data_IF_059917608421
#
_entry.id   IF_059917608421
#
_cell.length_a   1.000
_cell.length_b   1.000
_cell.length_c   1.000
_cell.angle_alpha   90.00
_cell.angle_beta   90.00
_cell.angle_gamma   90.00
#
_symmetry.space_group_name_H-M   'P 1'
#
loop_
_entity.id
_entity.type
_entity.pdbx_description
1 polymer ?
#
# COMPACT_ATOMS: atom_id res chain seq x y z
N UNK A 1 -2.60 24.26 -9.69
CA UNK A 1 -3.30 25.10 -8.65
C UNK A 1 -2.53 26.38 -8.27
N UNK A 2 -3.06 27.44 -7.98
CA UNK A 2 -2.54 28.67 -7.53
C UNK A 2 -3.26 28.88 -5.91
N UNK A 3 -2.09 29.54 -4.60
CA UNK A 3 -3.05 30.41 -3.74
C UNK A 3 -4.29 30.59 -3.60
N UNK A 4 -4.62 31.08 -4.74
CA UNK A 4 -6.23 32.30 -4.66
C UNK A 4 -7.34 31.18 -5.40
N UNK A 5 -6.86 30.70 -6.11
CA UNK A 5 -7.60 29.09 -6.63
C UNK A 5 -7.69 28.26 -5.56
N UNK A 6 -7.09 27.91 -4.00
CA UNK A 6 -7.13 27.10 -3.43
C UNK A 6 -8.24 27.38 -2.29
N UNK A 7 -7.92 29.29 -1.89
CA UNK A 7 -8.60 30.03 -1.38
C UNK A 7 -10.30 30.09 -1.58
N UNK A 8 -9.80 30.56 -3.03
CA UNK A 8 -11.36 30.39 -3.33
C UNK A 8 -12.37 29.13 -3.50
N UNK A 9 -12.05 28.15 -3.40
CA UNK A 9 -12.24 26.65 -3.23
C UNK A 9 -12.89 26.73 -1.48
N UNK A 10 -12.14 26.93 -0.80
CA UNK A 10 -12.49 26.65 0.83
C UNK A 10 -13.39 27.79 0.97
N UNK A 11 -13.88 28.98 0.21
CA UNK A 11 -14.20 30.13 0.61
C UNK A 11 -13.80 31.08 2.06
N UNK A 12 -11.84 30.90 1.47
CA UNK A 12 -11.20 31.85 1.93
C UNK A 12 -11.03 33.15 1.54
N UNK A 13 -11.27 34.60 2.49
CA UNK A 13 -11.27 35.93 1.20
C UNK A 13 -9.88 36.25 1.99
N UNK A 14 -8.69 35.40 1.31
CA UNK A 14 -7.29 36.34 1.77
C UNK A 14 -6.83 37.99 2.20
N UNK A 15 -7.79 38.68 1.88
CA UNK A 15 -7.51 40.10 2.29
C UNK A 15 -8.20 40.37 3.94
N UNK A 16 -9.27 39.79 4.20
CA UNK A 16 -9.69 39.27 5.80
C UNK A 16 -9.47 38.57 6.59
N UNK A 17 -8.82 37.37 6.33
CA UNK A 17 -8.95 36.13 7.07
C UNK A 17 -7.63 34.95 6.34
N UNK A 18 -6.02 35.32 6.73
CA UNK A 18 -5.53 34.62 5.99
C UNK A 18 -4.98 33.21 6.73
N UNK A 19 -5.34 31.69 6.41
CA UNK A 19 -5.19 30.62 6.52
C UNK A 19 -3.62 30.50 7.40
N UNK A 20 -3.53 30.16 8.60
CA UNK A 20 -2.44 30.29 9.26
C UNK A 20 -2.06 31.52 10.09
N UNK A 21 -2.69 32.55 9.34
CA UNK A 21 -2.33 33.72 9.41
C UNK A 21 -2.63 34.16 10.93
N UNK A 22 -2.22 35.47 11.82
CA UNK A 22 -2.20 36.06 12.88
C UNK A 22 -4.15 36.32 13.27
N UNK A 23 -4.82 36.45 12.39
CA UNK A 23 -6.46 36.39 11.70
C UNK A 23 -7.41 35.15 11.29
N UNK A 24 -6.56 34.39 11.36
CA UNK A 24 -7.48 32.84 11.31
C UNK A 24 -6.44 31.34 11.05
N UNK A 25 -7.82 30.53 11.48
CA UNK A 25 -7.48 29.11 11.99
C UNK A 25 -6.69 28.83 10.31
N UNK A 26 -6.07 27.80 10.61
CA UNK A 26 -5.37 26.98 9.33
C UNK A 26 -6.76 26.35 8.70
N UNK A 27 -6.47 25.60 8.03
CA UNK A 27 -7.01 24.70 6.84
C UNK A 27 -7.70 23.20 8.25
N UNK A 28 -8.74 23.03 8.06
CA UNK A 28 -9.25 21.53 8.21
C UNK A 28 -9.01 20.51 7.73
N UNK A 29 -9.38 19.41 7.92
CA UNK A 29 -8.99 17.67 7.19
C UNK A 29 -9.51 18.18 5.86
N UNK A 30 -11.17 18.52 5.86
CA UNK A 30 -11.98 18.63 4.53
C UNK A 30 -11.49 19.53 3.29
N UNK A 31 -11.46 20.59 4.40
CA UNK A 31 -10.56 21.61 3.27
C UNK A 31 -9.35 21.24 2.95
N UNK A 32 -8.58 20.67 3.43
CA UNK A 32 -7.89 20.14 2.50
C UNK A 32 -8.02 18.78 1.42
N UNK A 33 -8.42 18.05 1.85
CA UNK A 33 -9.59 17.31 0.96
C UNK A 33 -9.94 17.84 -0.52
N UNK A 34 -11.03 18.66 -0.01
CA UNK A 34 -11.55 19.72 -0.77
C UNK A 34 -10.48 20.26 -2.37
N UNK A 35 -9.38 20.57 -1.66
CA UNK A 35 -8.15 21.13 -2.57
C UNK A 35 -7.60 20.34 -3.20
N UNK A 36 -7.21 19.16 -2.42
CA UNK A 36 -6.31 17.69 -3.42
C UNK A 36 -7.24 17.64 -4.12
N UNK A 37 -8.60 17.39 -4.28
CA UNK A 37 -9.43 16.55 -5.28
C UNK A 37 -9.84 17.25 -6.51
N UNK A 38 -9.79 19.17 -5.55
CA UNK A 38 -10.00 19.67 -7.07
C UNK A 38 -8.56 19.90 -8.02
N UNK A 39 -7.53 19.42 -7.51
CA UNK A 39 -6.40 19.18 -8.17
C UNK A 39 -5.85 18.10 -8.60
N UNK A 40 -6.92 17.51 -8.70
CA UNK A 40 -7.15 16.11 -9.97
C UNK A 40 -6.46 14.66 -8.65
N UNK A 41 -6.21 14.75 -7.41
CA UNK A 41 -6.17 13.08 -6.53
C UNK A 41 -7.41 13.07 -5.98
N UNK A 42 -7.63 11.24 -5.78
CA UNK A 42 -8.63 10.77 -4.75
C UNK A 42 -7.72 10.91 -3.28
N UNK A 43 -8.42 11.16 -2.78
CA UNK A 43 -7.92 11.52 -1.13
C UNK A 43 -8.52 9.74 -0.50
N UNK A 44 -7.69 9.24 0.56
CA UNK A 44 -8.26 8.43 1.48
C UNK A 44 -7.53 8.95 2.91
N UNK A 45 -9.09 9.70 3.44
CA UNK A 45 -8.55 9.68 4.79
C UNK A 45 -8.85 8.77 5.83
N UNK A 46 -7.74 8.77 7.01
CA UNK A 46 -8.37 8.07 8.16
C UNK A 46 -7.62 9.17 9.70
N UNK A 47 -9.40 8.96 10.26
CA UNK A 47 -9.21 10.07 11.47
C UNK A 47 -8.93 9.01 12.97
N UNK A 48 -7.78 9.50 13.23
CA UNK A 48 -6.89 8.91 14.74
C UNK A 48 -7.47 9.65 15.64
N UNK A 49 -8.03 10.68 16.04
CA UNK A 49 -8.63 11.67 16.99
C UNK A 49 -9.77 10.88 18.31
N UNK A 50 -10.14 9.40 17.49
CA UNK A 50 -10.92 8.55 18.23
C UNK A 50 -10.70 7.65 18.29
N UNK A 51 -10.14 7.03 19.44
CA UNK A 51 -9.40 5.65 19.95
C UNK A 51 -11.02 4.53 19.55
N UNK A 52 -12.35 4.89 19.55
CA UNK A 52 -12.89 4.06 19.52
C UNK A 52 -13.59 3.55 18.13
N UNK A 53 -12.79 3.95 16.91
CA UNK A 53 -13.30 4.20 15.50
C UNK A 53 -12.39 2.66 14.77
N UNK A 54 -13.52 2.18 13.96
CA UNK A 54 -12.59 1.29 13.21
C UNK A 54 -11.36 1.41 12.77
N UNK A 55 -11.27 2.47 12.47
CA UNK A 55 -10.22 3.50 11.72
C UNK A 55 -9.08 3.13 12.79
N UNK A 56 -9.07 3.12 14.14
CA UNK A 56 -8.28 2.88 14.87
C UNK A 56 -7.56 1.42 15.23
N UNK A 57 -8.42 0.22 13.88
CA UNK A 57 -7.77 -0.51 14.43
C UNK A 57 -6.47 -0.90 13.18
N UNK A 58 -6.83 -0.45 12.50
CA UNK A 58 -5.45 0.30 11.60
C UNK A 58 -4.06 0.85 12.11
N UNK A 59 -3.22 0.73 11.41
CA UNK A 59 -1.51 1.72 11.95
C UNK A 59 -1.80 2.61 11.05
N UNK A 60 -1.65 4.07 11.79
CA UNK A 60 -1.29 5.04 10.37
C UNK A 60 -0.39 4.97 9.39
N UNK A 61 0.49 4.30 9.90
CA UNK A 61 1.65 4.10 9.12
C UNK A 61 1.12 3.37 7.86
N UNK A 62 0.32 2.56 7.63
CA UNK A 62 -0.49 1.81 6.83
C UNK A 62 -0.89 2.45 5.76
N UNK A 63 -1.46 3.59 5.77
CA UNK A 63 -2.07 4.87 5.30
C UNK A 63 -1.04 5.47 4.61
N UNK A 64 -0.15 6.04 5.34
CA UNK A 64 1.27 7.13 4.73
C UNK A 64 1.54 6.17 4.10
N UNK A 65 2.59 4.91 4.01
CA UNK A 65 3.21 3.75 3.80
C UNK A 65 2.79 3.31 2.18
N UNK A 66 1.10 2.95 2.61
CA UNK A 66 0.53 3.02 0.66
C UNK A 66 0.31 3.75 0.00
N UNK A 67 -0.03 4.96 0.00
CA UNK A 67 0.14 6.56 -0.53
C UNK A 67 1.34 6.34 -1.11
N UNK A 68 2.59 6.40 -0.29
CA UNK A 68 3.91 6.70 -0.90
C UNK A 68 4.56 6.02 -1.63
N UNK A 69 4.58 4.75 -1.30
CA UNK A 69 4.70 3.23 -1.82
C UNK A 69 4.48 3.38 -3.45
N UNK A 70 2.76 3.54 -3.40
CA UNK A 70 2.47 3.77 -4.76
C UNK A 70 2.92 5.03 -5.86
N UNK A 71 3.89 5.87 -5.52
CA UNK A 71 4.36 6.97 -5.27
C UNK A 71 3.63 8.18 -5.87
N UNK A 72 2.87 8.23 -4.82
CA UNK A 72 2.11 9.28 -4.26
C UNK A 72 2.05 9.82 -3.38
N UNK A 73 2.29 11.21 -2.97
CA UNK A 73 2.22 12.00 -1.50
C UNK A 73 1.16 11.52 -0.66
N UNK A 74 1.59 11.72 0.75
CA UNK A 74 0.60 11.59 1.74
C UNK A 74 0.49 12.99 2.60
N UNK A 75 -0.59 13.16 3.56
CA UNK A 75 -0.46 14.19 4.62
C UNK A 75 -0.29 13.77 5.72
N UNK A 76 0.53 14.01 6.57
CA UNK A 76 0.12 13.64 8.03
C UNK A 76 -0.33 14.87 8.94
N UNK A 77 -1.42 15.04 9.57
CA UNK A 77 -1.26 16.00 10.65
C UNK A 77 -1.60 15.25 12.48
N UNK A 78 -0.96 16.26 12.94
CA UNK A 78 -0.49 15.79 14.15
C UNK A 78 -0.24 16.72 15.52
N UNK A 79 -0.41 16.66 16.36
CA UNK A 79 -1.22 17.53 17.50
C UNK A 79 0.52 18.14 18.14
N UNK A 80 0.55 19.63 18.04
CA UNK A 80 2.06 20.05 18.88
C UNK A 80 1.58 20.60 20.29
N UNK A 81 2.78 20.28 21.26
CA UNK A 81 3.02 20.99 22.63
C UNK A 81 1.80 22.33 23.07
N UNK A 82 1.41 22.87 21.96
CA UNK A 82 0.68 24.09 22.04
C UNK A 82 -0.93 24.06 21.57
N UNK A 83 -1.56 22.45 21.76
CA UNK A 83 -2.85 22.14 21.54
C UNK A 83 -3.22 22.57 20.03
N UNK A 84 -2.18 22.82 18.99
CA UNK A 84 -2.77 23.00 17.89
C UNK A 84 -2.06 22.38 17.05
N UNK A 85 -2.77 22.27 15.82
CA UNK A 85 -2.32 20.80 14.94
C UNK A 85 -1.70 21.53 13.74
N UNK A 86 -0.15 20.67 13.65
CA UNK A 86 0.48 20.74 12.34
C UNK A 86 0.38 19.65 11.41
N UNK A 87 0.62 20.26 9.98
CA UNK A 87 0.51 19.28 9.10
C UNK A 87 1.42 19.18 7.70
N UNK A 88 2.06 18.06 7.76
CA UNK A 88 3.53 17.86 6.51
C UNK A 88 2.92 16.62 5.88
N UNK A 89 3.50 17.06 4.37
CA UNK A 89 3.76 16.32 3.31
C UNK A 89 4.52 15.00 3.48
N UNK A 90 4.50 13.85 3.29
CA UNK A 90 5.33 12.76 3.40
C UNK A 90 5.56 12.17 1.95
N UNK A 91 6.44 12.30 1.10
CA UNK A 91 6.41 11.77 -0.26
C UNK A 91 7.72 10.72 -0.62
N UNK A 92 8.04 10.11 0.71
CA UNK A 92 9.33 9.15 0.38
C UNK A 92 9.24 8.41 1.62
N UNK A 93 10.08 7.01 1.44
CA UNK A 93 10.69 6.61 2.64
C UNK A 93 12.23 5.83 2.22
N UNK A 94 12.31 5.02 3.62
CA UNK A 94 13.75 4.02 3.46
C UNK A 94 13.56 2.51 3.92
N UNK A 95 13.53 1.91 3.66
CA UNK A 95 14.14 0.56 4.22
C UNK A 95 14.95 0.04 4.88
N UNK A 96 14.57 -1.04 6.13
CA UNK A 96 16.15 -1.00 6.66
C UNK A 96 15.98 -2.94 6.44
N UNK A 97 16.97 -3.33 5.81
CA UNK A 97 17.04 -4.99 5.34
C UNK A 97 17.32 -5.71 6.69
N UNK A 98 18.32 -4.88 7.74
CA UNK A 98 18.35 -5.61 8.73
C UNK A 98 17.43 -5.99 9.63
N UNK A 99 16.30 -5.13 9.80
CA UNK A 99 14.98 -4.97 10.63
C UNK A 99 14.82 -6.69 11.32
N UNK A 100 15.02 -6.64 12.26
CA UNK A 100 14.72 -8.05 13.17
C UNK A 100 12.83 -8.43 13.12
N UNK A 101 11.86 -6.99 13.44
CA UNK A 101 10.80 -7.38 13.49
C UNK A 101 9.74 -8.10 13.22
N UNK A 102 10.42 -8.08 11.42
CA UNK A 102 9.30 -9.34 10.18
C UNK A 102 9.29 -10.75 10.77
N UNK A 103 10.74 -10.99 11.59
CA UNK A 103 11.11 -12.15 12.03
C UNK A 103 10.40 -12.51 13.23
N UNK A 104 10.68 -11.81 13.69
CA UNK A 104 10.51 -11.64 15.39
C UNK A 104 8.74 -11.95 15.49
N UNK A 105 8.21 -11.07 14.66
CA UNK A 105 6.51 -10.74 14.39
C UNK A 105 6.10 -12.11 14.50
N UNK A 106 6.66 -12.93 13.43
CA UNK A 106 5.87 -14.38 13.16
C UNK A 106 6.33 -15.42 14.52
N UNK A 107 7.39 -15.15 15.18
CA UNK A 107 8.10 -16.20 15.66
C UNK A 107 7.02 -15.99 17.65
N UNK A 108 6.72 -14.35 17.63
CA UNK A 108 6.40 -14.02 18.79
C UNK A 108 5.30 -13.60 19.41
N UNK A 109 4.59 -12.76 18.22
CA UNK A 109 3.82 -12.03 17.84
C UNK A 109 2.60 -12.53 17.30
N UNK A 110 1.28 -12.29 17.74
CA UNK A 110 0.20 -12.85 16.92
C UNK A 110 -0.05 -11.94 15.40
N UNK A 111 0.16 -12.27 14.51
CA UNK A 111 -0.08 -11.45 13.00
C UNK A 111 -1.18 -11.34 13.14
N UNK A 112 -2.42 -10.31 13.14
CA UNK A 112 -4.02 -10.79 13.93
C UNK A 112 -4.90 -11.87 12.87
N UNK A 113 -5.28 -12.08 14.19
CA UNK A 113 -6.39 -13.55 13.15
C UNK A 113 -6.76 -13.88 12.10
N UNK A 114 -7.48 -12.33 11.25
CA UNK A 114 -6.83 -12.53 9.80
C UNK A 114 -6.19 -11.93 8.71
N UNK A 115 -4.88 -11.55 9.30
CA UNK A 115 -3.87 -11.39 8.28
C UNK A 115 -3.23 -12.90 7.87
N UNK A 116 -3.06 -13.02 6.53
CA UNK A 116 -2.41 -14.16 6.03
C UNK A 116 -1.15 -14.01 5.46
N UNK A 117 -0.39 -12.96 5.49
CA UNK A 117 0.81 -12.44 5.05
C UNK A 117 1.52 -11.19 5.96
N UNK A 118 2.61 -10.97 5.57
CA UNK A 118 3.52 -9.90 6.10
C UNK A 118 3.35 -8.60 5.26
N UNK A 119 2.80 -7.72 5.84
CA UNK A 119 3.38 -6.21 4.81
C UNK A 119 4.63 -5.39 4.98
N UNK A 120 4.44 -5.93 3.47
CA UNK A 120 6.36 -4.87 2.95
C UNK A 120 6.75 -3.97 4.23
N UNK A 121 5.68 -3.61 4.73
CA UNK A 121 5.72 -2.00 5.29
C UNK A 121 6.55 -2.29 6.83
N UNK A 122 6.68 -3.36 7.18
CA UNK A 122 7.27 -4.22 8.08
C UNK A 122 9.10 -3.80 8.02
N UNK A 123 9.56 -3.41 6.93
CA UNK A 123 10.77 -3.50 6.64
C UNK A 123 10.94 -1.43 6.23
N UNK A 124 10.03 -1.06 6.20
CA UNK A 124 10.13 0.17 6.90
C UNK A 124 10.91 1.00 8.19
N UNK A 125 11.57 1.84 7.80
CA UNK A 125 12.47 2.23 8.93
C UNK A 125 12.46 4.08 9.22
N UNK A 126 12.30 4.40 7.98
CA UNK A 126 12.08 5.94 7.93
C UNK A 126 10.97 6.66 7.21
N UNK A 127 10.14 7.66 7.21
CA UNK A 127 9.31 8.27 6.61
C UNK A 127 10.39 9.39 5.79
N UNK A 128 10.45 10.50 4.36
CA UNK A 128 10.57 11.48 3.75
C UNK A 128 10.04 12.29 3.72
N UNK A 129 9.89 13.46 4.41
CA UNK A 129 8.54 14.35 4.50
C UNK A 129 9.10 15.55 4.61
N UNK A 130 8.54 16.78 3.87
CA UNK A 130 8.82 18.62 3.89
C UNK A 130 8.02 18.94 5.03
N UNK A 131 8.71 19.83 6.19
CA UNK A 131 7.90 20.37 6.68
C UNK A 131 8.45 21.97 6.64
N UNK A 132 7.56 22.89 6.89
CA UNK A 132 7.43 24.50 6.17
C UNK A 132 8.47 25.49 7.24
N UNK A 133 8.58 24.61 8.56
CA UNK A 133 9.09 25.20 9.73
C UNK A 133 10.63 25.05 9.32
N UNK A 134 11.16 23.67 9.09
CA UNK A 134 12.53 22.81 9.02
C UNK A 134 13.10 22.69 7.97
N UNK A 135 11.96 22.95 6.98
CA UNK A 135 12.58 22.13 5.16
C UNK A 135 12.50 21.04 4.79
N UNK A 136 12.64 20.52 3.60
CA UNK A 136 12.63 19.95 3.33
C UNK A 136 13.58 18.70 3.11
N UNK A 137 12.77 17.57 2.91
CA UNK A 137 13.63 16.10 2.67
C UNK A 137 14.25 15.36 3.80
N UNK A 138 13.61 15.66 5.12
CA UNK A 138 14.23 15.21 6.87
C UNK A 138 13.45 13.79 6.39
N UNK A 139 14.15 12.88 7.40
CA UNK A 139 13.70 11.75 7.63
C UNK A 139 13.52 11.60 9.09
N UNK A 140 12.01 11.08 8.69
CA UNK A 140 11.21 10.70 10.37
C UNK A 140 11.22 9.49 10.27
N UNK A 141 11.79 8.93 11.71
CA UNK A 141 11.62 7.66 12.36
C UNK A 141 10.02 6.77 11.77
N UNK A 142 10.13 5.96 11.42
CA UNK A 142 8.41 4.92 11.46
C UNK A 142 7.76 5.38 12.56
N UNK A 143 8.20 4.88 13.49
CA UNK A 143 7.42 5.19 15.24
C UNK A 143 8.40 6.24 16.06
N UNK A 144 8.53 7.32 14.88
CA UNK A 144 8.39 9.35 16.23
C UNK A 144 7.11 9.58 16.05
N UNK A 145 6.22 9.46 15.42
CA UNK A 145 5.05 9.96 15.51
C UNK A 145 4.08 8.70 16.11
N UNK A 146 3.02 9.36 17.12
CA UNK A 146 1.84 7.70 17.35
C UNK A 146 0.49 8.52 16.94
N UNK A 147 -0.30 7.50 17.50
CA UNK A 147 -1.74 7.97 17.35
C UNK A 147 -2.23 7.60 18.48
N UNK A 148 -3.25 7.83 19.02
CA UNK A 148 -3.71 7.79 20.39
C UNK A 148 -3.87 6.48 20.92
N UNK A 149 -3.50 6.01 21.64
CA UNK A 149 -4.04 4.63 22.51
C UNK A 149 -4.50 4.77 23.74
N UNK A 150 -5.50 3.94 24.16
CA UNK A 150 -6.33 2.97 25.43
C UNK A 150 -5.29 2.67 26.48
N UNK A 151 -4.95 3.58 27.53
CA UNK A 151 -4.47 3.01 28.70
C UNK A 151 -4.66 1.62 29.31
N UNK A 152 -3.92 1.19 29.12
CA UNK A 152 -3.75 -0.50 29.39
C UNK A 152 -3.91 -0.95 31.06
N UNK A 153 -3.83 -0.11 31.64
CA UNK A 153 -3.64 -0.06 33.20
C UNK A 153 -5.09 -0.02 33.86
N UNK A 154 -6.14 -0.13 33.28
CA UNK A 154 -7.43 0.64 33.76
C UNK A 154 -8.54 -0.51 33.47
N UNK A 155 -9.02 -1.62 34.18
CA UNK A 155 -10.13 -2.92 33.05
C UNK A 155 -11.25 -2.10 33.12
N UNK A 156 -12.06 -1.02 33.91
CA UNK A 156 -13.15 -0.97 34.01
C UNK A 156 -13.61 0.40 33.52
N UNK A 157 -12.64 1.34 33.42
CA UNK A 157 -12.72 2.63 32.69
C UNK A 157 -12.15 2.96 31.76
N UNK A 158 -12.37 2.76 30.37
CA UNK A 158 -11.73 3.13 29.38
C UNK A 158 -11.32 4.85 29.62
N UNK A 159 -10.64 5.20 30.35
CA UNK A 159 -9.52 6.38 30.20
C UNK A 159 -8.72 6.79 28.92
N UNK A 160 -8.97 7.57 28.35
CA UNK A 160 -7.73 7.68 27.75
C UNK A 160 -6.73 8.21 28.30
N UNK A 161 -4.92 7.61 27.85
CA UNK A 161 -4.41 8.39 28.80
C UNK A 161 -4.51 9.62 28.85
N UNK A 162 -3.72 10.62 29.51
CA UNK A 162 -3.74 11.51 29.72
C UNK A 162 -3.69 12.30 28.61
N UNK A 163 -4.13 13.31 28.09
CA UNK A 163 -4.22 13.84 26.82
C UNK A 163 -2.92 14.24 26.23
N UNK A 164 -2.46 13.05 25.52
CA UNK A 164 -1.38 13.18 24.92
C UNK A 164 -1.87 14.12 23.93
N UNK A 165 -1.79 15.85 23.12
CA UNK A 165 -2.40 16.17 22.17
C UNK A 165 -1.05 16.08 21.43
N UNK A 166 0.08 15.69 21.40
CA UNK A 166 1.23 15.17 20.66
C UNK A 166 0.79 14.33 20.02
N UNK A 167 -0.33 14.00 19.10
CA UNK A 167 -0.63 12.55 17.98
C UNK A 167 -1.26 12.61 17.01
N UNK A 168 -0.74 11.54 16.66
CA UNK A 168 -1.68 11.96 14.70
C UNK A 168 -3.12 11.94 14.79
N UNK A 169 -3.60 12.44 14.52
CA UNK A 169 -5.14 13.20 14.13
C UNK A 169 -5.84 12.86 13.11
N UNK A 170 -4.75 12.42 12.29
CA UNK A 170 -5.54 12.45 10.82
C UNK A 170 -3.93 11.75 9.61
N UNK A 171 -4.29 11.34 8.55
CA UNK A 171 -3.26 10.60 7.54
C UNK A 171 -4.50 10.87 6.39
N UNK A 172 -3.93 12.06 5.20
CA UNK A 172 -4.70 11.89 3.93
C UNK A 172 -3.40 11.24 2.84
N UNK A 173 -3.69 10.13 2.94
CA UNK A 173 -3.06 9.45 1.66
C UNK A 173 -3.70 9.97 -0.26
N UNK A 174 -3.06 10.38 -0.73
CA UNK A 174 -3.90 10.76 -2.61
C UNK A 174 -2.98 9.51 -3.10
N UNK A 175 -4.07 9.47 -4.28
CA UNK A 175 -3.89 8.57 -5.26
C UNK A 175 -4.52 9.40 -7.04
N UNK A 176 -4.43 8.93 -7.70
CA UNK A 176 -5.32 9.11 -8.74
C UNK A 176 -6.45 9.64 -8.94
N UNK A 177 -7.09 10.44 -9.28
CA UNK A 177 -8.60 10.32 -9.47
C UNK A 177 -9.62 9.46 -9.94
N UNK A 178 -9.10 8.55 -10.39
CA UNK A 178 -10.01 7.34 -10.70
C UNK A 178 -9.85 5.93 -10.11
N UNK A 179 -8.80 6.15 -9.10
CA UNK A 179 -8.64 5.28 -8.00
C UNK A 179 -9.58 4.83 -7.30
N UNK A 180 -10.07 3.92 -7.04
CA UNK A 180 -11.39 4.03 -5.93
C UNK A 180 -11.03 2.72 -4.66
N UNK A 181 -9.99 2.00 -5.00
CA UNK A 181 -9.07 0.86 -4.35
C UNK A 181 -8.15 1.69 -3.50
N UNK A 182 -8.66 1.84 -2.09
CA UNK A 182 -6.83 1.89 -1.30
C UNK A 182 -6.01 0.95 -1.13
N UNK A 183 -5.10 0.98 -0.53
CA UNK A 183 -3.40 0.29 -0.86
C UNK A 183 -3.71 -0.90 0.39
N UNK A 184 -4.31 -0.45 1.44
CA UNK A 184 -4.42 -1.47 2.26
C UNK A 184 -5.46 -2.45 1.60
N UNK A 185 -6.68 -2.15 1.12
CA UNK A 185 -7.76 -3.00 0.74
C UNK A 185 -7.12 -3.58 -0.82
N UNK A 186 -6.24 -3.27 -1.46
CA UNK A 186 -5.41 -4.11 -2.69
C UNK A 186 -5.12 -4.93 -1.74
N UNK A 187 -4.07 -4.96 -0.85
CA UNK A 187 -3.52 -6.11 -0.29
C UNK A 187 -4.26 -7.22 0.11
N UNK A 188 -5.53 -7.14 1.03
CA UNK A 188 -6.56 -7.34 1.82
C UNK A 188 -7.31 -8.23 0.13
N UNK A 189 -7.49 -7.24 -0.49
CA UNK A 189 -8.21 -8.40 -1.92
C UNK A 189 -7.06 -9.28 -2.71
N UNK A 190 -5.55 -8.75 -3.21
CA UNK A 190 -4.87 -9.86 -2.97
C UNK A 190 -4.23 -10.92 -2.75
N UNK A 191 -4.64 -10.70 -1.25
CA UNK A 191 -4.62 -12.02 -0.38
C UNK A 191 -5.39 -12.97 -0.53
N UNK A 192 -6.42 -12.55 -0.83
CA UNK A 192 -8.10 -13.22 -0.83
C UNK A 192 -7.89 -13.86 -2.20
N UNK A 193 -7.60 -13.17 -3.50
CA UNK A 193 -7.77 -14.12 -4.51
C UNK A 193 -5.93 -15.28 -4.29
N UNK A 194 -5.61 -14.80 -4.09
CA UNK A 194 -4.06 -15.75 -3.64
C UNK A 194 -4.52 -16.81 -3.28
N UNK A 195 -5.20 -16.87 -1.79
CA UNK A 195 -5.73 -18.31 -1.71
C UNK A 195 -6.59 -19.02 -2.55
N UNK A 196 -7.41 -18.59 -3.00
CA UNK A 196 -8.06 -19.44 -4.22
C UNK A 196 -7.80 -19.66 -4.69
N UNK A 197 -6.25 -19.17 -4.94
CA UNK A 197 -5.34 -20.00 -6.84
C UNK A 197 -4.39 -20.86 -6.37
N UNK A 198 -4.29 -20.83 -4.79
CA UNK A 198 -2.94 -21.52 -4.67
C UNK A 198 -3.62 -23.22 -4.73
N UNK A 199 -4.42 -23.36 -4.12
CA UNK A 199 -5.07 -24.82 -3.91
C UNK A 199 -5.35 -25.48 -5.22
N UNK A 200 -5.26 -24.84 -6.52
CA UNK A 200 -5.99 -25.28 -8.15
C UNK A 200 -4.52 -25.17 -8.57
N UNK A 201 -3.08 -24.48 -8.15
CA UNK A 201 -2.21 -24.18 -8.96
C UNK A 201 -1.25 -25.54 -9.46
N UNK A 202 -0.63 -25.96 -10.07
CA UNK A 202 0.11 -27.35 -10.80
C UNK A 202 0.98 -27.82 -9.57
N UNK A 203 1.57 -28.34 -9.03
CA UNK A 203 2.46 -28.68 -8.78
C UNK A 203 3.52 -28.29 -9.01
N UNK A 204 4.82 -27.40 -8.37
CA UNK A 204 5.66 -26.73 -8.52
C UNK A 204 6.67 -27.33 -9.66
N UNK A 205 7.21 -27.22 -10.66
CA UNK A 205 8.20 -27.94 -11.47
C UNK A 205 9.64 -27.39 -10.21
N UNK A 206 9.91 -26.18 -9.94
CA UNK A 206 10.97 -25.35 -9.09
C UNK A 206 11.00 -25.14 -7.37
N UNK A 207 11.78 -24.97 -6.99
CA UNK A 207 12.04 -25.29 -5.73
C UNK A 207 11.42 -23.32 -5.14
N UNK A 208 11.28 -22.75 -6.00
CA UNK A 208 10.36 -21.20 -6.01
C UNK A 208 8.99 -21.52 -5.77
N UNK A 209 8.61 -22.05 -6.30
CA UNK A 209 6.89 -22.85 -6.36
C UNK A 209 6.87 -23.40 -5.20
N UNK A 210 7.41 -24.52 -4.91
CA UNK A 210 7.40 -24.84 -3.34
C UNK A 210 7.85 -24.27 -2.22
N UNK A 211 8.93 -23.05 -2.00
CA UNK A 211 8.92 -22.22 -1.26
C UNK A 211 8.08 -21.18 -1.38
N UNK A 212 7.34 -20.94 -1.79
CA UNK A 212 5.65 -19.77 -2.60
C UNK A 212 4.98 -20.77 -1.48
N UNK A 213 4.90 -22.01 -2.06
CA UNK A 213 3.41 -22.68 -1.16
C UNK A 213 3.76 -22.53 0.20
N UNK A 214 5.44 -23.45 1.07
CA UNK A 214 5.54 -23.55 2.42
C UNK A 214 5.46 -22.18 2.63
N UNK A 215 5.63 -21.04 2.78
CA UNK A 215 5.53 -19.71 2.73
C UNK A 215 4.22 -19.27 3.24
N UNK A 216 3.13 -19.36 1.95
CA UNK A 216 2.29 -19.37 2.10
C UNK A 216 1.31 -19.72 2.67
N UNK A 217 1.83 -20.97 3.49
CA UNK A 217 0.79 -22.31 4.37
C UNK A 217 0.88 -21.33 6.02
N UNK A 218 2.17 -20.77 5.81
CA UNK A 218 2.59 -20.12 7.35
C UNK A 218 2.22 -18.96 7.53
N UNK A 219 1.40 -18.21 6.43
CA UNK A 219 1.40 -17.04 6.35
C UNK A 219 2.52 -15.80 6.61
N UNK A 220 3.56 -16.43 5.82
CA UNK A 220 5.17 -15.46 6.33
C UNK A 220 5.17 -14.91 4.41
N UNK A 221 4.25 -14.81 3.64
CA UNK A 221 4.67 -14.25 2.10
C UNK A 221 4.50 -12.72 2.66
N UNK A 222 5.25 -12.05 2.08
CA UNK A 222 5.99 -10.60 2.08
C UNK A 222 4.83 -10.21 0.80
N UNK A 223 3.98 -9.03 0.98
CA UNK A 223 3.13 -8.29 0.37
C UNK A 223 3.26 -6.83 -0.01
N UNK A 224 3.28 -6.46 -0.93
CA UNK A 224 3.66 -4.81 -1.57
C UNK A 224 2.70 -4.41 -2.58
N UNK A 225 1.89 -3.80 -2.18
CA UNK A 225 0.85 -3.08 -3.12
C UNK A 225 1.84 -1.41 -3.73
N UNK A 226 1.73 -2.21 -5.02
CA UNK A 226 2.08 -0.92 -5.70
C UNK A 226 0.93 -0.55 -6.95
N UNK A 227 0.42 1.07 -7.01
CA UNK A 227 -0.11 1.07 -8.07
C UNK A 227 0.55 1.40 -9.29
N UNK A 228 0.02 0.75 -10.41
CA UNK A 228 0.50 1.14 -12.00
C UNK A 228 -0.65 0.82 -12.93
N UNK A 229 0.35 2.19 -13.93
CA UNK A 229 -1.05 1.53 -15.57
C UNK A 229 -0.47 0.40 -16.06
N UNK A 230 -1.33 0.20 -17.38
CA UNK A 230 -0.87 -0.90 -18.14
C UNK A 230 0.64 -0.70 -18.73
N UNK A 231 1.12 0.34 -18.86
CA UNK A 231 2.19 0.50 -19.79
C UNK A 231 3.49 0.26 -18.89
N UNK A 232 2.79 0.34 -17.50
CA UNK A 232 4.04 0.46 -16.66
C UNK A 232 4.39 -0.80 -15.99
N UNK A 233 2.86 -1.85 -16.51
CA UNK A 233 3.28 -3.27 -15.97
C UNK A 233 3.67 -4.03 -16.87
N UNK A 234 3.06 -3.48 -18.16
CA UNK A 234 3.86 -4.67 -19.55
C UNK A 234 5.27 -4.25 -19.59
N UNK A 235 5.91 -2.97 -19.47
CA UNK A 235 6.91 -2.37 -19.47
C UNK A 235 7.66 -3.40 -18.36
N UNK A 236 7.39 -3.28 -17.49
CA UNK A 236 7.80 -4.23 -16.47
C UNK A 236 8.72 -5.69 -16.40
N UNK A 237 6.76 -6.58 -17.28
CA UNK A 237 7.46 -7.80 -17.92
C UNK A 237 8.40 -7.33 -18.34
N UNK A 238 8.56 -7.03 -19.65
CA UNK A 238 9.22 -6.80 -20.75
C UNK A 238 10.80 -6.70 -20.15
N UNK A 239 11.12 -6.21 -18.97
CA UNK A 239 12.24 -5.93 -18.24
C UNK A 239 12.55 -6.97 -17.07
N UNK A 240 11.50 -7.37 -16.39
CA UNK A 240 12.40 -8.08 -15.26
C UNK A 240 12.86 -9.67 -16.09
N UNK A 241 13.77 -10.21 -15.32
CA UNK A 241 14.56 -11.59 -15.31
C UNK A 241 14.27 -12.41 -14.53
N UNK A 242 14.17 -13.44 -14.67
CA UNK A 242 14.22 -14.43 -13.55
C UNK A 242 15.95 -14.47 -12.88
N UNK A 243 16.09 -15.51 -12.46
CA UNK A 243 17.63 -15.48 -11.68
C UNK A 243 18.90 -16.04 -13.04
N UNK A 244 18.29 -16.66 -13.57
CA UNK A 244 19.00 -16.91 -14.56
C UNK A 244 19.39 -16.32 -15.52
N UNK A 245 18.55 -15.67 -15.67
CA UNK A 245 18.84 -14.10 -16.81
C UNK A 245 17.75 -14.52 -18.02
N UNK A 246 16.60 -15.68 -17.42
CA UNK A 246 15.07 -15.85 -18.62
C UNK A 246 14.44 -14.70 -18.39
N UNK A 247 14.16 -14.63 -19.66
CA UNK A 247 12.96 -13.59 -19.44
C UNK A 247 11.37 -14.17 -19.42
N UNK A 248 10.72 -13.35 -19.15
CA UNK A 248 8.98 -13.70 -19.59
C UNK A 248 8.71 -13.94 -21.00
N UNK A 249 8.40 -14.93 -21.45
CA UNK A 249 7.81 -15.14 -23.21
C UNK A 249 7.06 -14.34 -23.94
N UNK A 250 7.86 -13.31 -24.42
CA UNK A 250 7.22 -11.93 -25.20
C UNK A 250 5.89 -12.10 -25.87
N UNK A 251 5.49 -13.56 -26.54
CA UNK A 251 4.33 -13.25 -26.84
C UNK A 251 3.44 -13.31 -25.98
N UNK A 252 3.32 -14.15 -24.76
CA UNK A 252 2.67 -13.46 -23.45
C UNK A 252 2.63 -12.28 -23.33
N UNK A 253 3.47 -11.62 -23.29
CA UNK A 253 3.53 -9.90 -23.21
C UNK A 253 2.97 -9.33 -24.04
N UNK A 254 3.04 -9.77 -25.55
CA UNK A 254 2.15 -9.05 -26.59
C UNK A 254 0.71 -9.38 -26.24
N UNK A 255 0.07 -10.61 -25.78
CA UNK A 255 -0.77 -11.03 -25.65
C UNK A 255 -1.35 -10.35 -24.09
N UNK A 256 -0.95 -10.36 -23.19
CA UNK A 256 -1.52 -9.14 -22.15
C UNK A 256 -1.00 -7.66 -22.50
N UNK A 257 -0.67 -7.26 -23.51
CA UNK A 257 -0.76 -5.63 -24.01
C UNK A 257 -1.93 -5.07 -24.73
N UNK A 258 -1.93 -6.51 -25.54
CA UNK A 258 -3.50 -6.46 -26.15
C UNK A 258 -4.77 -6.48 -25.46
N UNK A 259 -4.51 -7.38 -24.31
CA UNK A 259 -5.80 -7.37 -23.55
C UNK A 259 -6.20 -6.64 -22.62
N UNK A 260 -4.96 -5.78 -21.83
CA UNK A 260 -4.99 -5.45 -21.09
C UNK A 260 -5.96 -3.86 -21.24
N UNK A 261 -6.80 -3.47 -20.43
CA UNK A 261 -7.33 -1.99 -20.43
C UNK A 261 -6.55 -0.74 -20.17
N UNK A 262 -6.51 0.22 -20.68
CA UNK A 262 -5.62 1.63 -20.07
C UNK A 262 -6.37 1.71 -19.21
N UNK A 263 -6.08 1.40 -17.93
CA UNK A 263 -6.49 1.63 -16.43
C UNK A 263 -5.51 1.80 -15.43
N UNK A 264 -6.09 2.26 -14.48
CA UNK A 264 -5.01 1.86 -13.22
C UNK A 264 -5.48 0.48 -12.77
N UNK A 265 -4.27 -0.39 -12.19
CA UNK A 265 -4.49 -1.26 -11.52
C UNK A 265 -3.35 -1.48 -10.13
N UNK A 266 -3.97 -2.29 -9.59
CA UNK A 266 -2.88 -2.53 -8.45
C UNK A 266 -2.40 -3.95 -8.65
N UNK A 267 -0.82 -3.90 -8.13
CA UNK A 267 0.09 -4.79 -8.35
C UNK A 267 0.42 -5.17 -7.06
N UNK A 268 0.01 -5.94 -6.40
CA UNK A 268 0.20 -6.97 -5.17
C UNK A 268 1.95 -8.13 -5.33
N UNK A 269 2.71 -7.47 -5.26
CA UNK A 269 3.95 -8.39 -5.51
C UNK A 269 4.18 -9.45 -3.91
N UNK A 270 4.27 -10.79 -4.22
CA UNK A 270 4.89 -11.55 -3.58
C UNK A 270 5.97 -11.94 -3.29
N UNK A 271 6.54 -11.81 -2.03
CA UNK A 271 7.88 -12.42 -1.93
C UNK A 271 8.19 -13.10 -0.50
N UNK A 272 8.90 -13.31 -0.31
CA UNK A 272 9.72 -14.25 0.79
C UNK A 272 10.15 -13.20 1.57
N UNK A 273 10.36 -12.99 3.17
CA UNK A 273 11.27 -11.97 3.73
C UNK A 273 12.95 -11.83 3.24
N UNK A 274 13.62 -13.34 3.08
CA UNK A 274 14.78 -13.20 2.62
C UNK A 274 14.75 -12.63 1.39
N UNK A 275 14.16 -12.57 0.30
CA UNK A 275 14.12 -12.35 -1.08
C UNK A 275 13.45 -10.82 -1.35
N UNK A 276 12.95 -10.32 -0.17
CA UNK A 276 12.34 -9.10 -0.36
C UNK A 276 13.45 -8.40 0.36
N UNK A 277 13.96 -8.46 0.99
CA UNK A 277 14.69 -7.20 2.19
C UNK A 277 16.41 -7.38 1.17
N UNK A 278 16.99 -8.38 1.37
CA UNK A 278 18.33 -8.55 0.82
C UNK A 278 18.73 -8.79 -0.86
N UNK A 279 17.53 -9.17 -1.48
CA UNK A 279 17.67 -9.56 -3.11
C UNK A 279 16.88 -8.36 -3.71
N UNK A 280 15.80 -7.97 -3.26
CA UNK A 280 14.68 -6.94 -4.40
C UNK A 280 14.13 -7.61 -5.01
N UNK A 281 13.70 -8.71 -4.86
CA UNK A 281 12.96 -10.01 -5.72
C UNK A 281 11.91 -10.36 -5.14
N UNK A 282 10.95 -10.90 -5.80
CA UNK A 282 9.61 -11.26 -5.70
C UNK A 282 9.27 -13.00 -6.41
N UNK A 283 8.47 -13.87 -5.72
CA UNK A 283 8.17 -14.97 -6.09
C UNK A 283 6.90 -14.99 -6.89
N UNK A 284 5.83 -13.61 -7.22
CA UNK A 284 4.73 -13.92 -7.67
C UNK A 284 3.84 -12.42 -7.94
N UNK A 285 2.92 -12.04 -8.30
CA UNK A 285 2.32 -11.00 -7.98
C UNK A 285 0.81 -11.35 -8.53
N UNK A 286 -0.08 -11.04 -7.85
CA UNK A 286 -1.55 -10.73 -8.41
C UNK A 286 -1.60 -8.88 -9.04
N UNK A 287 -2.60 -8.81 -9.89
CA UNK A 287 -2.81 -7.24 -10.56
C UNK A 287 -4.44 -8.05 -10.25
N UNK A 288 -5.33 -6.72 -9.84
CA UNK A 288 -6.23 -6.30 -9.51
C UNK A 288 -6.44 -5.05 -10.07
N UNK A 289 -8.00 -4.58 -10.43
CA UNK A 289 -8.49 -3.42 -10.83
C UNK A 289 -8.37 -2.30 -9.60
N UNK A 290 -7.64 -0.88 -10.00
CA UNK A 290 -7.84 -0.02 -8.69
C UNK A 290 -9.33 0.77 -9.05
N UNK A 291 -9.75 1.23 -9.65
CA UNK A 291 -10.75 2.23 -10.77
C UNK A 291 -12.51 1.33 -9.93
N UNK A 292 -12.32 0.47 -9.61
CA UNK A 292 -13.68 -0.36 -9.29
C UNK A 292 -13.64 -0.14 -7.63
N UNK A 293 -15.24 0.27 -7.22
CA UNK A 293 -15.70 0.37 -6.09
C UNK A 293 -15.46 -0.93 -5.19
N UNK A 294 -14.71 -0.88 -4.20
CA UNK A 294 -14.70 -2.20 -3.41
C UNK A 294 -16.18 -3.08 -2.83
N UNK A 295 -16.00 -4.00 -2.75
CA UNK A 295 -17.12 -4.60 -2.51
C UNK A 295 -16.72 -5.73 -1.31
N UNK A 296 -17.54 -6.17 -0.38
CA UNK A 296 -17.49 -6.53 0.83
C UNK A 296 -17.72 -8.01 0.13
N UNK A 297 -17.73 -8.42 -0.58
CA UNK A 297 -17.68 -10.14 -1.01
C UNK A 297 -17.08 -10.25 -2.27
N UNK A 298 -15.93 -11.04 -2.67
CA UNK A 298 -15.46 -11.19 -3.54
C UNK A 298 -16.14 -11.49 -5.08
N UNK A 299 -15.12 -10.13 -5.41
CA UNK A 299 -16.33 -9.66 -7.09
C UNK A 299 -14.87 -9.67 -7.39
N UNK A 300 -14.82 -10.88 -8.80
CA UNK A 300 -13.71 -11.70 -9.68
C UNK A 300 -13.44 -11.18 -10.69
N UNK A 301 -14.34 -9.99 -10.85
CA UNK A 301 -14.36 -8.68 -11.67
C UNK A 301 -13.24 -7.70 -11.96
N UNK A 302 -12.76 -7.46 -10.31
CA UNK A 302 -11.41 -6.96 -10.11
C UNK A 302 -10.33 -7.80 -10.26
N UNK A 303 -10.52 -9.42 -10.04
CA UNK A 303 -9.75 -9.72 -10.69
C UNK A 303 -8.89 -9.66 -12.00
N UNK A 304 -7.65 -9.71 -12.29
CA UNK A 304 -7.02 -9.09 -13.58
C UNK A 304 -5.95 -10.47 -14.31
N UNK A 305 -5.45 -10.69 -13.37
CA UNK A 305 -3.90 -12.07 -13.45
C UNK A 305 -4.09 -12.21 -12.04
N UNK A 306 -2.62 -13.40 -12.24
CA UNK A 306 -1.66 -13.39 -11.66
C UNK A 306 -0.67 -13.74 -12.12
N UNK A 307 0.69 -13.55 -11.44
CA UNK A 307 2.13 -14.41 -11.88
C UNK A 307 2.55 -15.54 -10.66
N UNK A 308 2.41 -16.57 -11.34
CA UNK A 308 3.25 -17.64 -9.63
C UNK A 308 4.22 -17.48 -10.53
N UNK A 309 6.04 -18.14 -9.82
CA UNK A 309 6.90 -18.44 -10.69
C UNK A 309 6.83 -18.97 -11.69
N UNK A 310 6.29 -19.99 -12.19
CA UNK A 310 6.22 -20.97 -13.52
C UNK A 310 4.88 -20.41 -14.22
N UNK A 311 3.68 -20.26 -13.67
CA UNK A 311 2.78 -19.57 -14.26
C UNK A 311 1.96 -18.30 -14.43
N UNK A 312 1.27 -17.84 -15.38
CA UNK A 312 0.29 -16.89 -15.46
C UNK A 312 -0.58 -17.45 -14.83
N UNK A 313 -2.04 -17.00 -13.78
CA UNK A 313 -3.17 -17.06 -13.78
C UNK A 313 -4.35 -16.56 -14.11
N UNK A 314 -5.00 -17.36 -15.13
CA UNK A 314 -6.21 -16.75 -15.73
C UNK A 314 -7.83 -16.90 -15.19
N UNK A 315 -8.64 -16.00 -14.75
CA UNK A 315 -9.79 -16.50 -14.48
C UNK A 315 -10.69 -17.26 -15.82
N UNK A 316 -11.43 -18.40 -15.66
CA UNK A 316 -12.13 -19.53 -16.42
C UNK A 316 -13.22 -19.68 -16.37
N UNK A 317 -14.10 -18.51 -15.18
CA UNK A 317 -15.47 -18.63 -14.49
C UNK A 317 -15.47 -19.73 -13.26
N UNK A 318 -16.62 -19.74 -13.06
CA UNK A 318 -17.00 -20.30 -11.58
C UNK A 318 -17.39 -19.35 -10.63
N UNK A 319 -18.33 -19.91 -9.28
CA UNK A 319 -18.90 -19.13 -8.78
C UNK A 319 -17.66 -18.26 -8.15
N UNK A 320 -17.98 -17.16 -7.21
CA UNK A 320 -17.15 -16.64 -6.13
C UNK A 320 -16.58 -17.24 -5.27
N UNK A 321 -17.52 -18.26 -4.11
CA UNK A 321 -17.12 -19.02 -3.71
C UNK A 321 -15.93 -20.01 -4.29
N UNK A 322 -16.12 -20.44 -5.23
CA UNK A 322 -15.20 -21.44 -6.20
C UNK A 322 -14.97 -21.22 -7.60
N UNK A 323 -14.25 -19.56 -7.68
CA UNK A 323 -13.18 -19.54 -8.74
C UNK A 323 -12.84 -20.82 -9.36
N UNK A 324 -12.83 -20.75 -10.62
CA UNK A 324 -11.64 -21.95 -11.75
C UNK A 324 -10.42 -20.97 -12.32
N UNK A 325 -9.51 -21.06 -12.09
CA UNK A 325 -8.50 -20.67 -13.11
C UNK A 325 -7.67 -21.54 -14.23
N UNK A 326 -6.77 -21.09 -14.84
CA UNK A 326 -6.37 -21.50 -16.37
C UNK A 326 -4.56 -21.15 -15.83
N UNK A 327 -3.70 -22.17 -16.14
CA UNK A 327 -2.02 -21.62 -15.53
C UNK A 327 -1.06 -21.63 -16.91
N UNK A 328 -1.17 -21.01 -17.48
CA UNK A 328 -0.25 -21.12 -19.00
C UNK A 328 1.13 -20.65 -18.49
N UNK A 329 1.99 -21.26 -18.76
CA UNK A 329 3.55 -21.10 -18.69
C UNK A 329 3.77 -19.85 -19.35
N UNK A 330 4.58 -19.17 -17.92
CA UNK A 330 4.88 -17.55 -17.94
C UNK A 330 6.21 -17.66 -18.77
N UNK A 331 7.24 -18.95 -18.91
CA UNK A 331 8.56 -19.14 -19.16
C UNK A 331 9.95 -18.75 -18.35
N UNK A 332 8.95 -18.53 -17.06
CA UNK A 332 10.40 -18.41 -15.97
C UNK A 332 9.91 -18.67 -14.81
N UNK A 333 11.15 -19.85 -13.95
CA UNK A 333 10.73 -20.48 -13.43
C UNK A 333 11.15 -20.46 -12.20
N UNK A 334 12.26 -19.32 -11.92
CA UNK A 334 12.59 -18.79 -10.64
C UNK A 334 11.78 -17.62 -9.69
N UNK A 335 12.28 -16.82 -8.71
CA UNK A 335 12.03 -15.20 -8.43
C UNK A 335 12.25 -14.18 -9.83
N UNK A 336 11.50 -13.15 -9.46
CA UNK A 336 11.85 -11.88 -10.25
C UNK A 336 12.39 -10.88 -9.77
N UNK A 337 12.95 -9.67 -10.40
CA UNK A 337 12.96 -8.66 -9.98
C UNK A 337 11.52 -7.78 -9.28
N UNK A 338 11.81 -7.12 -8.07
CA UNK A 338 10.54 -6.49 -7.77
C UNK A 338 10.63 -4.71 -8.81
N UNK A 339 9.17 -4.46 -8.92
CA UNK A 339 9.04 -3.21 -9.50
C UNK A 339 9.85 -2.22 -9.29
N UNK A 340 10.51 -1.43 -10.47
CA UNK A 340 11.14 -0.60 -10.32
C UNK A 340 12.46 -1.01 -9.45
N UNK A 341 12.78 -2.31 -9.30
CA UNK A 341 14.19 -2.63 -9.18
C UNK A 341 15.02 -3.52 -9.82
N UNK A 342 14.54 -3.39 -11.57
CA UNK A 342 14.86 -4.32 -12.80
C UNK A 342 16.02 -3.76 -12.85
N UNK A 343 17.23 -3.89 -13.63
CA UNK A 343 18.88 -4.06 -13.69
C UNK A 343 18.49 -3.55 -14.76
N UNK A 344 19.26 -2.39 -15.60
CA UNK A 344 19.01 -1.58 -16.61
C UNK A 344 20.20 -1.98 -17.69
N UNK A 345 20.79 -3.35 -17.41
CA UNK A 345 21.82 -4.10 -18.30
C UNK A 345 21.56 -4.60 -18.87
#
# INVERSE_FOLDING_TARGET
>A
MSYREMNRLVGIDHSSRKAGGTDGDGLDSQEMVMILEAAGARCFVADYRNPITREHELPFQKYLYGSVESGFPAIVIFGTRDAQYHAIPVFGHTFNEDTWVPRAETSYFKVGEGTKYLPSESWLSMYIAHDDNWGSNFCIPRQYLYARRFCQHWPTEARLCEEETDCVAYVIGTAPKEVQVNPIQAEVIGADYLMTILPQAPAPRGIWGERMDRYAKLNMLVFRAVLVKKGEYVGHLRRVRDWERTPILESRINDLDVALPDEYFWMIELSIPELFSANRRKVGEVLIRAEGAPTSERDLRAFVLARLPEFFVFYEGGAASEPRYRFPDSGIMDHAELFGCEDDR
#
